data_IF_961962720605
#
_entry.id   IF_961962720605
#
_cell.length_a   1.000
_cell.length_b   1.000
_cell.length_c   1.000
_cell.angle_alpha   90.00
_cell.angle_beta   90.00
_cell.angle_gamma   90.00
#
_symmetry.space_group_name_H-M   'P 1'
#
loop_
_entity.id
_entity.type
_entity.pdbx_description
1 polymer ?
#
# COMPACT_ATOMS: atom_id res chain seq x y z
N UNK A 1 28.84 3.71 -0.24
CA UNK A 1 29.72 3.74 -2.06
C UNK A 1 28.34 3.82 -2.63
N UNK A 2 28.37 4.47 -3.56
CA UNK A 2 27.17 5.16 -4.73
C UNK A 2 27.31 4.11 -6.24
N UNK A 3 26.56 3.06 -5.97
CA UNK A 3 26.23 2.46 -7.26
C UNK A 3 26.01 3.54 -8.13
N UNK A 4 26.86 3.67 -9.33
CA UNK A 4 26.48 4.51 -10.51
C UNK A 4 25.65 3.81 -11.06
N UNK A 5 23.91 4.71 -11.69
CA UNK A 5 22.89 3.80 -12.32
C UNK A 5 23.80 3.94 -14.11
N UNK A 6 24.14 3.37 -15.27
CA UNK A 6 24.45 3.41 -16.41
C UNK A 6 23.18 4.09 -17.15
N UNK A 7 23.39 4.89 -17.71
CA UNK A 7 22.30 5.50 -18.85
C UNK A 7 22.50 4.77 -19.82
N UNK A 8 22.89 3.69 -20.30
CA UNK A 8 22.89 3.27 -21.33
C UNK A 8 21.79 1.96 -21.54
N UNK A 9 20.42 1.59 -20.54
CA UNK A 9 20.10 0.51 -21.13
C UNK A 9 18.68 0.51 -21.67
N UNK A 10 18.10 2.43 -21.73
CA UNK A 10 16.55 2.59 -22.01
C UNK A 10 16.72 3.01 -23.61
N UNK A 11 17.55 2.53 -24.75
CA UNK A 11 17.10 2.89 -25.68
C UNK A 11 16.96 1.72 -26.80
N UNK A 12 15.78 1.09 -25.97
CA UNK A 12 15.46 -0.44 -26.95
C UNK A 12 14.05 -0.77 -26.93
N UNK A 13 13.02 0.26 -27.05
CA UNK A 13 11.70 -0.30 -26.66
C UNK A 13 10.65 1.59 -27.57
N UNK A 14 11.28 1.60 -28.91
CA UNK A 14 10.21 2.51 -29.53
C UNK A 14 10.45 1.93 -31.32
N UNK A 15 9.64 0.63 -31.82
CA UNK A 15 9.37 0.61 -32.93
C UNK A 15 7.62 -0.19 -32.97
N UNK A 16 7.04 0.17 -33.59
CA UNK A 16 5.58 -0.77 -34.02
C UNK A 16 4.63 -0.11 -33.45
N UNK A 17 4.09 0.74 -33.65
CA UNK A 17 2.79 0.99 -33.88
C UNK A 17 2.50 0.89 -35.96
N UNK A 18 1.50 0.04 -35.81
CA UNK A 18 1.14 -0.24 -37.36
C UNK A 18 -0.41 -0.41 -37.02
N UNK A 19 -1.35 0.58 -37.66
CA UNK A 19 -2.75 1.25 -37.37
C UNK A 19 -3.63 -0.12 -37.85
N UNK A 20 -4.98 -0.27 -37.64
CA UNK A 20 -5.42 -1.07 -37.98
C UNK A 20 -7.18 -0.12 -37.84
N UNK A 21 -7.44 -0.27 -39.07
CA UNK A 21 -8.81 0.16 -38.95
C UNK A 21 -10.33 -0.47 -38.82
N UNK A 22 -11.43 0.21 -38.00
CA UNK A 22 -12.64 -0.49 -38.37
C UNK A 22 -13.23 -1.67 -38.45
N UNK A 23 -14.56 -1.65 -37.86
CA UNK A 23 -15.80 -2.14 -38.46
C UNK A 23 -16.60 -1.94 -37.09
N UNK A 24 -17.27 -1.05 -37.81
CA UNK A 24 -18.81 -0.58 -36.56
C UNK A 24 -19.94 -1.72 -37.33
N UNK A 25 -20.23 -2.30 -36.41
CA UNK A 25 -21.53 -3.47 -36.60
C UNK A 25 -22.90 -2.73 -35.23
N UNK A 26 -23.61 -1.55 -36.13
CA UNK A 26 -25.03 -1.75 -35.24
C UNK A 26 -25.99 -2.60 -35.34
N UNK A 27 -26.39 -2.66 -34.20
CA UNK A 27 -27.58 -3.78 -33.65
C UNK A 27 -28.83 -2.83 -33.07
N UNK A 28 -29.80 -2.96 -33.82
CA UNK A 28 -31.04 -2.12 -33.52
C UNK A 28 -31.66 -3.48 -32.76
N UNK A 29 -31.93 -2.75 -31.24
CA UNK A 29 -33.13 -3.68 -30.51
C UNK A 29 -34.86 -3.17 -30.87
N UNK A 30 -35.42 -3.94 -31.15
CA UNK A 30 -37.14 -3.66 -31.12
C UNK A 30 -37.41 -3.49 -29.41
N UNK A 31 -38.54 -2.93 -29.37
CA UNK A 31 -38.71 -2.67 -27.90
C UNK A 31 -40.37 -2.92 -28.41
N UNK A 32 -40.29 -4.28 -27.12
CA UNK A 32 -41.69 -4.90 -27.31
C UNK A 32 -42.10 -4.36 -25.59
N UNK A 33 -43.32 -3.87 -25.57
CA UNK A 33 -44.15 -3.33 -23.99
C UNK A 33 -45.03 -4.47 -23.92
N UNK A 34 -45.14 -4.67 -22.63
CA UNK A 34 -45.73 -5.79 -21.77
C UNK A 34 -46.43 -5.25 -21.06
N UNK A 35 -47.61 -4.84 -20.63
CA UNK A 35 -48.08 -4.55 -19.49
C UNK A 35 -47.79 -5.72 -18.15
N UNK A 36 -47.69 -5.10 -16.83
CA UNK A 36 -48.49 -6.06 -16.24
C UNK A 36 -48.20 -5.06 -15.01
N UNK A 37 -49.71 -5.16 -14.25
CA UNK A 37 -50.75 -4.51 -12.75
C UNK A 37 -49.29 -4.66 -11.76
N UNK A 38 -50.12 -3.82 -11.01
CA UNK A 38 -49.91 -3.17 -9.35
C UNK A 38 -49.87 -4.53 -8.55
N UNK A 39 -48.82 -4.51 -7.80
CA UNK A 39 -47.92 -4.60 -6.19
C UNK A 39 -48.25 -3.50 -5.55
N UNK A 40 -48.28 -3.38 -4.29
CA UNK A 40 -48.38 -2.37 -3.51
C UNK A 40 -46.97 -2.44 -2.45
N UNK A 41 -46.93 -1.01 -2.54
CA UNK A 41 -46.08 -0.49 -1.31
C UNK A 41 -44.67 -1.65 -0.46
N UNK A 42 -43.70 -1.03 -0.80
CA UNK A 42 -43.08 -1.31 -0.07
C UNK A 42 -42.09 0.38 -0.02
N UNK A 43 -42.06 0.81 1.31
CA UNK A 43 -41.27 1.89 1.65
C UNK A 43 -40.17 2.07 1.26
N UNK A 44 -39.91 2.21 0.07
CA UNK A 44 -38.09 2.82 -0.25
C UNK A 44 -37.30 3.77 0.89
N UNK A 45 -36.67 3.00 2.18
CA UNK A 45 -35.53 3.50 2.42
C UNK A 45 -34.81 4.62 1.97
N UNK A 46 -34.53 5.95 2.45
CA UNK A 46 -34.16 6.79 1.55
C UNK A 46 -32.68 6.45 1.34
N UNK A 47 -31.99 6.57 0.03
CA UNK A 47 -30.90 5.85 -0.46
C UNK A 47 -29.87 7.45 0.07
N UNK A 48 -28.96 6.70 0.90
CA UNK A 48 -28.15 7.41 1.33
C UNK A 48 -27.16 8.23 0.25
N UNK A 49 -27.02 9.00 -0.16
CA UNK A 49 -25.94 9.22 -1.23
C UNK A 49 -24.85 10.20 -0.64
N UNK A 50 -23.19 9.53 -1.27
CA UNK A 50 -21.94 9.85 -0.35
C UNK A 50 -21.50 10.80 -1.64
N UNK A 51 -21.05 11.69 -1.27
CA UNK A 51 -20.25 12.42 -2.49
C UNK A 51 -18.79 12.21 -1.99
N UNK A 52 -18.15 11.19 -3.40
CA UNK A 52 -16.62 11.22 -2.91
C UNK A 52 -15.79 12.66 -3.13
N UNK A 53 -15.00 12.90 -2.68
CA UNK A 53 -13.92 14.17 -2.33
C UNK A 53 -14.07 14.38 -4.15
N UNK A 54 -13.99 13.47 -5.18
CA UNK A 54 -13.62 13.61 -6.60
C UNK A 54 -14.52 14.44 -6.99
N UNK A 55 -15.56 14.82 -5.89
CA UNK A 55 -17.08 14.91 -6.38
C UNK A 55 -17.84 13.75 -7.50
N UNK A 56 -17.87 12.98 -7.57
CA UNK A 56 -17.93 11.84 -7.70
C UNK A 56 -19.45 11.38 -6.98
N UNK A 57 -20.80 11.22 -7.19
CA UNK A 57 -21.49 11.05 -6.54
C UNK A 57 -21.88 9.38 -6.38
N UNK A 58 -21.68 8.94 -5.71
CA UNK A 58 -22.28 7.18 -5.55
C UNK A 58 -22.98 7.01 -4.41
N UNK A 59 -24.37 5.98 -5.53
CA UNK A 59 -25.72 5.88 -4.92
C UNK A 59 -25.41 4.57 -4.68
N UNK A 60 -24.82 4.26 -3.28
CA UNK A 60 -24.57 2.86 -2.10
C UNK A 60 -26.42 2.12 -2.43
N UNK A 61 -26.12 1.33 -3.64
CA UNK A 61 -26.92 0.54 -3.13
C UNK A 61 -27.55 -0.45 -1.84
N UNK A 62 -28.30 -0.13 -1.05
CA UNK A 62 -28.20 -1.17 0.42
C UNK A 62 -28.18 -2.35 -0.29
N UNK A 63 -27.29 -3.24 -0.90
CA UNK A 63 -27.53 -4.65 -1.04
C UNK A 63 -28.20 -5.30 0.36
N UNK A 64 -29.52 -5.83 0.98
CA UNK A 64 -29.71 -6.59 1.95
C UNK A 64 -29.30 -7.83 1.66
N UNK A 65 -28.22 -7.78 2.83
CA UNK A 65 -27.87 -9.07 3.27
C UNK A 65 -29.44 -10.03 3.84
N UNK A 66 -29.07 -11.28 2.77
CA UNK A 66 -30.34 -12.55 3.27
C UNK A 66 -30.12 -12.60 4.90
N UNK A 67 -31.85 -12.35 5.33
CA UNK A 67 -31.68 -12.40 6.83
C UNK A 67 -30.99 -13.78 7.46
N UNK A 68 -30.10 -13.95 7.89
CA UNK A 68 -29.57 -15.18 8.65
C UNK A 68 -28.14 -15.44 8.26
N UNK A 69 -27.11 -14.70 7.14
CA UNK A 69 -26.17 -14.27 6.99
C UNK A 69 -25.19 -12.98 8.42
N UNK A 70 -25.02 -13.68 9.33
CA UNK A 70 -24.51 -13.00 10.57
C UNK A 70 -22.84 -13.02 10.09
N UNK A 71 -22.28 -12.08 9.65
CA UNK A 71 -20.80 -11.95 9.56
C UNK A 71 -20.55 -11.84 10.78
N UNK A 72 -19.68 -13.27 11.62
CA UNK A 72 -19.15 -13.44 12.56
C UNK A 72 -17.35 -12.33 12.64
N UNK A 73 -18.19 -10.73 12.53
CA UNK A 73 -16.84 -9.94 12.53
C UNK A 73 -16.42 -10.19 14.25
N UNK A 74 -15.57 -10.51 14.37
CA UNK A 74 -14.68 -9.95 15.44
C UNK A 74 -14.53 -8.86 16.32
N UNK A 75 -15.29 -8.26 17.15
CA UNK A 75 -15.55 -7.19 18.15
C UNK A 75 -13.78 -6.90 18.18
N UNK A 76 -13.72 -5.17 17.90
CA UNK A 76 -12.50 -4.56 18.17
C UNK A 76 -12.78 -4.85 19.93
N UNK A 77 -11.77 -4.66 20.51
CA UNK A 77 -11.78 -4.16 22.18
C UNK A 77 -11.50 -2.21 22.13
N UNK A 78 -11.30 -1.68 21.05
CA UNK A 78 -11.52 -0.19 20.71
C UNK A 78 -12.27 0.59 20.26
N UNK A 79 -12.73 1.21 20.85
CA UNK A 79 -13.73 2.40 19.61
C UNK A 79 -13.10 3.55 19.09
N UNK A 80 -12.56 2.93 18.37
CA UNK A 80 -11.32 3.93 16.77
C UNK A 80 -12.28 4.74 16.22
N UNK A 81 -12.44 5.60 15.96
CA UNK A 81 -13.24 6.32 14.75
C UNK A 81 -12.50 6.31 13.32
N UNK A 82 -12.84 6.25 12.50
CA UNK A 82 -12.12 6.03 11.41
C UNK A 82 -12.32 8.19 10.66
N UNK A 83 -10.98 8.53 10.75
CA UNK A 83 -11.14 10.02 10.80
C UNK A 83 -12.03 10.76 9.55
N UNK A 84 -12.08 11.72 9.50
CA UNK A 84 -12.83 12.78 8.57
C UNK A 84 -11.65 12.54 6.69
N UNK A 85 -10.78 12.32 7.02
CA UNK A 85 -9.42 12.23 6.52
C UNK A 85 -8.42 11.85 7.60
N UNK A 86 -7.16 10.91 6.58
CA UNK A 86 -6.35 10.29 7.17
C UNK A 86 -5.06 10.67 6.99
N UNK A 87 -4.27 11.27 7.74
CA UNK A 87 -3.57 12.55 7.93
C UNK A 87 -2.37 11.68 8.62
N UNK A 88 -1.28 11.01 8.56
CA UNK A 88 -0.62 9.84 9.35
C UNK A 88 0.68 9.84 9.03
N UNK A 89 1.57 9.54 10.33
CA UNK A 89 3.19 9.82 10.05
C UNK A 89 3.32 8.49 10.43
N UNK A 90 4.80 7.79 9.95
CA UNK A 90 5.64 6.63 10.10
C UNK A 90 5.96 6.27 11.38
N UNK A 91 5.96 4.96 11.87
CA UNK A 91 6.45 4.93 13.41
C UNK A 91 7.32 3.73 13.56
N UNK A 92 8.32 3.55 13.72
CA UNK A 92 9.06 2.55 13.61
C UNK A 92 8.85 1.55 15.18
N UNK A 93 9.14 0.65 15.41
CA UNK A 93 9.17 0.24 16.75
C UNK A 93 9.60 0.48 17.62
N UNK A 94 11.03 0.52 17.61
CA UNK A 94 11.46 1.49 18.13
C UNK A 94 11.16 2.72 18.78
N UNK A 95 10.40 3.87 17.89
CA UNK A 95 9.69 4.98 18.21
C UNK A 95 8.81 4.33 18.79
N UNK A 96 7.98 3.34 18.72
CA UNK A 96 6.70 3.50 19.34
C UNK A 96 6.50 2.57 20.49
N UNK A 97 7.84 1.89 21.09
CA UNK A 97 8.29 1.46 21.96
C UNK A 97 8.66 2.11 23.12
N UNK A 98 9.37 3.47 22.89
CA UNK A 98 10.46 4.16 23.35
C UNK A 98 10.30 5.00 23.57
N UNK A 99 10.82 6.27 24.26
CA UNK A 99 10.65 7.40 24.35
C UNK A 99 9.99 8.46 23.59
N UNK A 100 10.61 7.84 22.55
CA UNK A 100 10.29 9.15 21.03
C UNK A 100 8.76 8.99 20.97
N UNK A 101 8.15 8.03 21.19
CA UNK A 101 6.58 8.21 21.22
C UNK A 101 5.69 8.88 21.95
N UNK A 102 6.78 9.78 22.77
CA UNK A 102 6.00 10.82 23.56
C UNK A 102 5.86 12.19 22.46
N UNK A 103 7.02 12.21 22.22
CA UNK A 103 7.39 13.30 20.77
C UNK A 103 6.29 13.45 19.74
N UNK A 104 6.37 11.78 19.30
CA UNK A 104 4.65 12.04 18.67
C UNK A 104 3.95 12.33 18.30
N UNK A 105 3.69 11.33 19.27
CA UNK A 105 2.15 11.95 20.06
C UNK A 105 2.09 13.36 20.42
N UNK A 106 2.31 14.15 20.74
CA UNK A 106 2.22 15.81 21.02
C UNK A 106 2.44 16.63 19.68
N UNK A 107 3.26 15.50 18.40
CA UNK A 107 2.88 15.93 17.23
C UNK A 107 1.45 16.11 16.72
N UNK A 108 1.14 15.19 16.79
CA UNK A 108 0.06 14.65 16.20
C UNK A 108 -1.29 15.42 17.13
N UNK A 109 -1.33 15.43 18.54
CA UNK A 109 -1.80 16.40 18.97
C UNK A 109 -2.14 17.70 18.69
N UNK A 110 -0.68 18.75 18.79
CA UNK A 110 -0.77 20.20 18.73
C UNK A 110 -1.22 20.30 16.77
N UNK A 111 -1.26 19.10 16.08
CA UNK A 111 -1.55 19.50 14.62
C UNK A 111 -2.59 18.77 14.17
N UNK A 112 -3.10 18.87 13.07
CA UNK A 112 -4.32 18.34 12.31
C UNK A 112 -3.67 16.78 11.14
N UNK A 113 -2.84 16.20 12.07
CA UNK A 113 -2.08 14.68 11.81
C UNK A 113 -3.18 14.03 12.69
N UNK A 114 -3.72 12.52 12.22
CA UNK A 114 -4.71 12.03 13.08
C UNK A 114 -4.16 10.36 13.54
N UNK A 115 -2.90 9.94 12.71
CA UNK A 115 -2.77 8.23 12.55
C UNK A 115 -1.59 8.02 12.45
N UNK A 116 -1.14 7.02 13.24
CA UNK A 116 0.16 6.39 13.26
C UNK A 116 0.47 4.99 12.31
N UNK A 117 1.18 4.74 11.38
CA UNK A 117 1.62 3.48 11.26
C UNK A 117 2.48 3.22 11.46
N UNK A 118 2.14 2.00 12.68
CA UNK A 118 3.40 1.62 13.51
C UNK A 118 3.95 0.15 12.84
N UNK A 119 5.11 -0.08 12.88
CA UNK A 119 5.69 -1.66 12.46
C UNK A 119 5.48 -2.20 13.17
N UNK A 120 4.68 -3.50 13.23
CA UNK A 120 4.63 -4.66 13.58
C UNK A 120 5.44 -5.49 13.46
N UNK A 121 5.32 -5.80 11.97
CA UNK A 121 6.88 -6.60 11.71
C UNK A 121 7.44 -5.41 10.12
N UNK A 122 9.02 -5.26 10.81
CA UNK A 122 9.66 -4.85 10.12
C UNK A 122 10.06 -5.12 8.99
N UNK A 123 11.21 -4.35 8.11
CA UNK A 123 12.08 -4.57 6.82
C UNK A 123 13.07 -5.98 6.87
N UNK A 124 13.26 -6.28 8.02
CA UNK A 124 13.86 -7.59 8.35
C UNK A 124 13.60 -8.42 8.37
N UNK A 125 12.15 -8.49 9.07
CA UNK A 125 11.06 -9.72 9.32
C UNK A 125 11.05 -9.41 10.52
N UNK A 126 11.70 -9.10 11.22
CA UNK A 126 11.18 -9.08 13.08
C UNK A 126 9.95 -8.60 13.46
N UNK A 127 9.38 -9.11 14.27
CA UNK A 127 7.96 -8.51 14.77
C UNK A 127 8.55 -7.66 15.77
N UNK A 128 7.96 -6.34 16.41
CA UNK A 128 8.38 -5.42 16.81
C UNK A 128 7.69 -5.44 18.26
N UNK A 129 7.06 -6.47 18.39
CA UNK A 129 6.57 -7.16 19.88
C UNK A 129 6.82 -8.40 20.36
N UNK A 130 6.47 -9.24 21.36
CA UNK A 130 6.74 -10.59 21.68
C UNK A 130 5.69 -11.55 21.75
N UNK A 131 5.76 -12.07 20.39
CA UNK A 131 4.48 -12.88 20.43
C UNK A 131 3.88 -14.16 21.49
N UNK A 132 3.18 -15.09 21.37
CA UNK A 132 2.85 -16.08 22.21
C UNK A 132 4.12 -17.22 21.80
N UNK A 133 4.47 -17.87 22.47
CA UNK A 133 5.30 -18.83 22.13
C UNK A 133 5.10 -19.93 21.74
N UNK A 134 3.69 -20.35 21.51
CA UNK A 134 2.95 -21.57 20.63
C UNK A 134 2.66 -20.88 19.07
N UNK A 135 2.67 -19.72 19.03
CA UNK A 135 3.17 -19.10 17.15
C UNK A 135 4.52 -19.24 16.28
N UNK A 136 3.88 -20.07 15.39
CA UNK A 136 5.30 -20.29 14.32
C UNK A 136 6.02 -18.67 14.16
N UNK A 137 5.72 -17.75 14.18
CA UNK A 137 6.49 -16.78 14.10
C UNK A 137 6.90 -16.40 15.58
N UNK A 138 6.82 -17.08 16.51
CA UNK A 138 6.92 -16.33 17.76
C UNK A 138 8.95 -16.01 17.95
N UNK A 139 9.76 -16.95 17.63
CA UNK A 139 10.91 -16.62 17.62
C UNK A 139 11.89 -15.47 16.47
N UNK A 140 10.94 -14.53 15.63
CA UNK A 140 10.82 -13.41 15.05
C UNK A 140 10.66 -12.36 16.02
N UNK A 141 9.89 -12.41 17.20
CA UNK A 141 9.49 -11.59 18.23
C UNK A 141 10.77 -11.07 18.54
N UNK A 142 11.12 -9.69 18.99
CA UNK A 142 11.54 -8.48 19.43
C UNK A 142 10.54 -8.25 21.04
N UNK A 143 11.46 -7.21 21.66
CA UNK A 143 10.53 -6.87 22.94
C UNK A 143 10.57 -5.27 22.66
N UNK A 144 10.40 -4.58 21.37
CA UNK A 144 10.44 -3.20 21.41
C UNK A 144 9.35 -2.72 21.75
N UNK A 145 7.99 -3.32 21.27
CA UNK A 145 7.10 -2.50 21.92
C UNK A 145 6.08 -3.62 22.94
N UNK A 146 6.73 -3.12 24.39
CA UNK A 146 6.45 -4.19 25.28
C UNK A 146 4.96 -4.70 25.78
N UNK A 147 4.44 -3.56 25.63
CA UNK A 147 2.48 -3.72 26.12
C UNK A 147 2.25 -3.20 24.70
N UNK A 148 1.64 -3.34 23.43
CA UNK A 148 0.72 -3.39 22.66
C UNK A 148 -0.50 -2.67 22.77
N UNK A 149 -1.23 -3.68 23.91
CA UNK A 149 -2.30 -3.00 24.36
C UNK A 149 -2.46 -1.61 24.85
N UNK A 150 -1.57 -1.72 25.86
CA UNK A 150 -1.13 0.04 26.41
C UNK A 150 -1.03 0.82 25.62
N UNK A 151 0.08 0.75 24.39
CA UNK A 151 0.35 1.52 23.15
C UNK A 151 -1.26 2.05 22.79
N UNK A 152 -1.91 1.06 22.06
CA UNK A 152 -3.53 1.13 21.83
C UNK A 152 -4.55 1.52 22.15
N UNK A 153 -4.70 1.59 23.97
CA UNK A 153 -5.03 2.35 24.33
C UNK A 153 -4.97 3.75 25.22
N UNK A 154 -3.47 4.21 24.74
CA UNK A 154 -3.25 5.79 25.14
C UNK A 154 -3.48 5.94 23.32
N UNK A 155 -3.67 5.15 22.37
CA UNK A 155 -3.71 5.88 21.62
C UNK A 155 -5.04 6.16 21.09
N UNK A 156 -6.40 5.20 21.44
CA UNK A 156 -7.80 5.53 21.62
C UNK A 156 -8.00 6.40 22.58
N UNK A 157 -7.66 6.93 23.59
CA UNK A 157 -7.97 7.95 24.16
C UNK A 157 -7.60 9.31 23.93
N UNK A 158 -6.90 9.14 22.98
CA UNK A 158 -6.40 10.39 22.17
C UNK A 158 -6.66 10.73 20.80
N UNK A 159 -7.37 9.88 20.16
CA UNK A 159 -8.10 9.60 18.89
C UNK A 159 -7.39 9.67 18.11
N UNK A 160 -6.24 8.86 18.27
CA UNK A 160 -4.94 8.57 16.75
C UNK A 160 -5.59 7.45 16.11
N UNK A 161 -5.70 6.93 14.63
CA UNK A 161 -5.76 6.10 14.37
C UNK A 161 -4.50 5.28 14.11
N UNK A 162 -5.07 3.95 14.35
CA UNK A 162 -4.21 3.10 14.25
C UNK A 162 -3.49 2.03 13.53
N UNK A 163 -2.67 2.35 11.98
CA UNK A 163 -2.61 1.06 11.49
C UNK A 163 -1.18 0.32 11.55
N UNK A 164 -1.28 -1.00 11.42
CA UNK A 164 -0.20 -1.58 11.71
C UNK A 164 0.53 -2.09 10.75
N UNK A 165 1.90 -1.64 10.28
CA UNK A 165 2.54 -2.04 8.73
C UNK A 165 3.27 -3.58 9.24
N UNK A 166 3.29 -4.34 8.01
CA UNK A 166 3.48 -5.48 7.92
C UNK A 166 4.23 -5.71 6.72
N UNK A 167 5.51 -5.81 6.68
CA UNK A 167 6.09 -6.17 5.69
C UNK A 167 6.55 -7.48 5.13
N UNK A 168 5.89 -7.83 3.99
CA UNK A 168 5.45 -9.19 3.41
C UNK A 168 6.95 -9.96 3.26
N UNK A 169 7.23 -9.35 2.00
CA UNK A 169 7.84 -10.03 0.88
C UNK A 169 9.47 -10.05 1.29
N UNK A 170 9.73 -8.30 1.50
CA UNK A 170 10.96 -8.01 2.25
C UNK A 170 11.36 -8.79 3.45
N UNK A 171 11.82 -10.22 4.03
CA UNK A 171 12.12 -10.67 4.81
C UNK A 171 12.94 -11.48 5.20
N UNK A 172 14.40 -10.69 5.90
CA UNK A 172 15.57 -11.56 5.68
C UNK A 172 15.88 -12.61 7.09
N UNK A 173 14.82 -12.51 7.86
CA UNK A 173 15.06 -13.36 8.90
C UNK A 173 14.14 -14.38 8.43
N UNK A 174 13.11 -14.57 7.66
CA UNK A 174 11.93 -15.86 7.36
C UNK A 174 12.90 -16.69 6.33
N UNK A 175 13.51 -15.86 5.38
CA UNK A 175 14.63 -16.34 3.98
C UNK A 175 15.71 -17.01 4.54
N UNK A 176 16.24 -16.71 6.05
CA UNK A 176 17.56 -17.37 6.41
C UNK A 176 16.88 -18.73 7.46
N UNK A 177 16.14 -18.41 7.58
CA UNK A 177 14.69 -19.59 8.36
C UNK A 177 14.39 -20.74 7.49
N UNK A 178 14.12 -20.27 6.52
CA UNK A 178 12.98 -20.93 5.41
C UNK A 178 13.88 -21.16 4.08
N UNK A 179 14.75 -21.39 3.84
CA UNK A 179 15.79 -21.10 2.56
C UNK A 179 14.71 -21.62 1.41
N UNK A 180 14.17 -22.32 1.84
CA UNK A 180 13.05 -23.24 0.52
C UNK A 180 11.85 -22.35 0.24
N UNK A 181 11.93 -21.61 0.65
CA UNK A 181 10.66 -20.46 0.37
C UNK A 181 11.25 -19.11 0.10
N UNK A 182 12.86 -18.99 -0.35
CA UNK A 182 13.64 -17.96 -0.55
C UNK A 182 13.66 -17.85 -2.08
N UNK A 183 14.53 -17.06 -2.41
CA UNK A 183 15.61 -17.28 -3.87
C UNK A 183 17.12 -17.57 -3.43
N UNK A 184 17.37 -18.52 -3.93
CA UNK A 184 18.94 -19.14 -3.66
C UNK A 184 19.56 -18.99 -4.82
N UNK A 185 21.10 -18.18 -4.26
CA UNK A 185 21.99 -18.22 -5.12
C UNK A 185 23.22 -19.62 -4.99
N UNK A 186 23.09 -20.47 -5.94
CA UNK A 186 23.67 -21.30 -5.89
C UNK A 186 22.88 -22.16 -4.66
N UNK A 187 23.55 -22.44 -3.76
CA UNK A 187 23.19 -22.90 -2.38
C UNK A 187 23.07 -21.83 -1.42
N UNK A 188 23.13 -20.69 -1.28
CA UNK A 188 22.95 -19.73 -0.07
C UNK A 188 21.88 -18.60 -0.53
N UNK A 189 21.05 -18.40 0.54
CA UNK A 189 20.02 -16.80 0.20
C UNK A 189 20.26 -16.46 -0.52
N UNK A 190 20.43 -15.87 -1.45
CA UNK A 190 20.39 -14.67 -2.24
C UNK A 190 19.92 -13.22 -1.48
N UNK A 191 20.87 -12.35 -1.56
CA UNK A 191 20.82 -11.26 -0.65
C UNK A 191 21.17 -9.86 -2.02
N UNK A 192 20.38 -8.92 -1.50
CA UNK A 192 20.94 -7.91 -2.61
C UNK A 192 22.06 -6.83 -1.97
N UNK A 193 22.12 -5.80 -2.84
CA UNK A 193 23.59 -4.97 -2.53
C UNK A 193 24.26 -4.53 -1.21
N UNK A 194 22.48 -4.51 -0.38
CA UNK A 194 22.33 -4.24 1.35
C UNK A 194 22.77 -5.38 2.16
N UNK A 195 22.72 -6.60 1.79
CA UNK A 195 22.84 -7.35 2.37
C UNK A 195 21.01 -8.24 2.66
N UNK A 196 20.44 -7.48 2.11
CA UNK A 196 18.83 -8.08 2.37
C UNK A 196 18.06 -9.37 1.59
N UNK A 197 16.97 -10.22 2.10
CA UNK A 197 16.64 -11.27 1.63
C UNK A 197 15.59 -11.25 1.52
N UNK A 198 14.66 -11.67 0.37
CA UNK A 198 13.40 -11.81 -0.02
C UNK A 198 12.50 -13.12 0.46
N UNK A 199 11.63 -13.17 0.65
CA UNK A 199 10.65 -14.79 0.50
C UNK A 199 10.21 -14.29 -0.31
N UNK A 200 9.82 -15.79 -1.14
CA UNK A 200 8.88 -15.81 -2.84
C UNK A 200 7.99 -15.72 -2.68
N UNK A 201 7.06 -14.42 -3.33
CA UNK A 201 5.52 -14.56 -3.24
C UNK A 201 4.96 -15.66 -3.80
N UNK A 202 5.72 -16.72 -4.63
CA UNK A 202 4.80 -17.96 -5.40
C UNK A 202 4.53 -18.66 -4.03
N UNK A 203 5.06 -18.73 -3.12
CA UNK A 203 5.08 -19.59 -2.06
C UNK A 203 3.80 -19.04 -1.03
N UNK A 204 3.02 -20.03 -1.13
CA UNK A 204 1.59 -20.26 -0.43
C UNK A 204 2.27 -20.16 1.40
N UNK A 205 2.79 -20.72 1.69
CA UNK A 205 2.95 -20.92 3.34
C UNK A 205 4.11 -19.15 3.75
N UNK A 206 4.47 -18.45 3.00
CA UNK A 206 4.72 -17.40 2.99
C UNK A 206 3.46 -16.02 3.47
N UNK A 207 2.78 -16.06 2.17
CA UNK A 207 1.62 -15.90 2.48
C UNK A 207 0.64 -16.14 4.13
N UNK A 208 0.50 -17.00 4.07
CA UNK A 208 0.09 -18.04 5.22
C UNK A 208 0.57 -17.43 6.83
N UNK A 209 1.97 -16.78 6.31
CA UNK A 209 2.65 -16.46 7.95
C UNK A 209 2.69 -15.19 8.11
N UNK A 210 2.85 -14.36 6.86
CA UNK A 210 2.07 -13.05 7.23
C UNK A 210 1.06 -12.64 7.15
N UNK A 211 -0.20 -13.39 6.68
CA UNK A 211 -1.55 -13.05 6.93
C UNK A 211 -1.96 -13.66 8.33
N UNK A 212 -1.26 -14.78 8.95
CA UNK A 212 -1.33 -15.10 10.50
C UNK A 212 -0.90 -13.57 11.35
N UNK A 213 0.09 -13.19 11.14
CA UNK A 213 0.61 -11.74 11.57
C UNK A 213 -0.09 -10.80 11.90
N UNK A 214 -0.78 -10.42 10.39
CA UNK A 214 -1.55 -9.87 10.52
C UNK A 214 -2.75 -9.85 10.78
N UNK A 215 -3.51 -11.09 11.24
CA UNK A 215 -4.98 -11.30 12.43
C UNK A 215 -4.39 -11.02 13.42
N UNK A 216 -3.34 -11.31 13.98
CA UNK A 216 -2.50 -11.19 15.08
C UNK A 216 -3.31 -9.42 15.76
N UNK A 217 -1.91 -8.41 14.27
CA UNK A 217 -1.99 -6.87 14.32
C UNK A 217 -3.98 -6.80 14.81
N UNK A 218 -4.69 -7.27 14.04
CA UNK A 218 -5.80 -7.12 14.40
C UNK A 218 -6.84 -7.07 15.50
N UNK A 219 -6.30 -8.51 16.14
CA UNK A 219 -6.63 -9.01 17.11
C UNK A 219 -6.18 -8.37 18.06
N UNK A 220 -4.88 -6.94 18.48
CA UNK A 220 -4.65 -6.65 19.18
C UNK A 220 -5.21 -5.55 19.50
N UNK A 221 -6.12 -4.86 17.96
CA UNK A 221 -6.63 -3.47 18.28
C UNK A 221 -6.44 -2.82 17.15
N UNK A 222 -5.70 -3.01 16.07
CA UNK A 222 -5.56 -1.88 15.06
C UNK A 222 -6.64 -2.10 14.25
N UNK A 223 -6.76 -0.92 13.47
CA UNK A 223 -8.03 -0.69 12.94
C UNK A 223 -7.97 -0.76 11.09
N UNK A 224 -6.70 -0.93 10.88
CA UNK A 224 -6.38 -1.11 9.24
C UNK A 224 -4.73 -1.83 9.26
N UNK A 225 -4.93 -2.66 8.76
CA UNK A 225 -3.41 -3.67 8.33
C UNK A 225 -2.90 -2.83 6.67
N UNK A 226 -1.92 -2.31 6.88
CA UNK A 226 -1.04 -2.02 5.80
C UNK A 226 -0.13 -2.90 5.35
N UNK A 227 -0.02 -3.88 4.58
CA UNK A 227 1.08 -4.97 4.09
C UNK A 227 2.28 -3.66 3.06
N UNK A 228 3.59 -3.71 3.72
CA UNK A 228 4.28 -2.86 2.41
C UNK A 228 5.26 -4.19 1.59
N UNK A 229 6.31 -4.11 0.74
CA UNK A 229 7.34 -4.88 0.03
C UNK A 229 6.34 -5.84 -1.07
N UNK A 230 5.06 -5.72 -1.03
CA UNK A 230 3.90 -6.71 -1.96
C UNK A 230 4.69 -6.74 -3.15
N UNK A 231 5.83 -7.12 -3.21
CA UNK A 231 6.22 -7.11 -4.29
C UNK A 231 7.69 -8.54 -4.30
N UNK A 232 7.98 -8.64 -5.52
CA UNK A 232 9.53 -9.26 -6.04
C UNK A 232 10.87 -8.37 -5.90
N UNK A 233 11.96 -8.80 -5.32
CA UNK A 233 12.67 -7.57 -5.42
C UNK A 233 13.02 -7.08 -6.55
N UNK A 234 13.61 -6.10 -6.52
CA UNK A 234 14.21 -5.04 -7.50
C UNK A 234 14.75 -5.93 -8.35
N UNK A 235 14.95 -5.12 -9.94
CA UNK A 235 15.49 -5.85 -10.65
C UNK A 235 15.25 -7.47 -10.86
N UNK A 236 14.21 -8.37 -10.17
CA UNK A 236 14.15 -9.72 -10.00
C UNK A 236 14.14 -10.17 -11.98
N UNK A 237 13.16 -9.61 -12.64
CA UNK A 237 13.26 -9.75 -14.30
C UNK A 237 14.82 -10.00 -14.95
N UNK A 238 15.67 -9.25 -14.21
CA UNK A 238 16.93 -9.73 -14.70
C UNK A 238 18.21 -10.89 -13.79
N UNK A 239 16.86 -11.63 -13.38
CA UNK A 239 17.67 -12.53 -12.47
C UNK A 239 16.83 -13.89 -12.17
N UNK A 240 15.60 -13.94 -12.83
CA UNK A 240 14.62 -14.38 -12.54
C UNK A 240 14.83 -16.05 -13.29
N UNK A 241 16.46 -15.98 -14.04
CA UNK A 241 16.87 -17.58 -14.77
C UNK A 241 17.91 -17.69 -13.94
N UNK A 242 18.78 -16.95 -12.96
CA UNK A 242 20.15 -17.13 -12.27
C UNK A 242 19.77 -17.66 -11.00
N UNK A 243 18.67 -17.26 -10.11
CA UNK A 243 18.33 -18.13 -8.93
C UNK A 243 17.61 -18.98 -9.06
N UNK A 244 17.61 -20.18 -8.02
CA UNK A 244 17.11 -20.77 -7.93
C UNK A 244 15.64 -20.41 -6.80
N UNK A 245 14.29 -21.14 -7.18
CA UNK A 245 13.33 -20.50 -6.61
C UNK A 245 11.94 -21.87 -7.00
N UNK A 246 10.97 -21.78 -5.96
CA UNK A 246 9.83 -22.45 -6.90
C UNK A 246 8.92 -21.44 -7.03
N UNK A 247 8.18 -21.71 -8.65
CA UNK A 247 7.08 -21.22 -8.60
C UNK A 247 5.70 -21.38 -8.57
N UNK A 248 5.26 -22.36 -7.31
CA UNK A 248 3.95 -22.69 -7.15
C UNK A 248 3.17 -22.88 -7.76
N UNK A 249 2.59 -22.89 -7.97
CA UNK A 249 1.44 -23.52 -8.55
C UNK A 249 1.71 -22.15 -9.74
N UNK A 250 1.86 -20.99 -9.83
CA UNK A 250 2.69 -20.35 -11.54
C UNK A 250 3.65 -20.69 -12.74
N UNK A 251 3.76 -22.11 -12.65
CA UNK A 251 4.96 -22.35 -13.62
C UNK A 251 3.79 -22.41 -14.67
N UNK A 252 2.59 -22.00 -15.40
CA UNK A 252 2.05 -22.42 -16.56
C UNK A 252 2.84 -21.69 -17.94
N UNK A 253 3.54 -22.55 -18.12
CA UNK A 253 4.38 -22.01 -19.83
C UNK A 253 3.78 -21.47 -20.76
N UNK A 254 2.23 -21.47 -20.75
CA UNK A 254 1.24 -20.19 -21.80
C UNK A 254 1.40 -19.04 -21.13
N UNK A 255 1.78 -18.80 -19.98
CA UNK A 255 1.58 -17.48 -19.17
C UNK A 255 3.20 -16.86 -19.17
N UNK A 256 2.82 -16.04 -19.80
CA UNK A 256 4.54 -15.41 -19.81
C UNK A 256 5.26 -14.82 -17.77
N UNK A 257 6.61 -14.86 -18.09
CA UNK A 257 6.89 -14.34 -16.38
C UNK A 257 6.16 -13.40 -15.89
N UNK A 258 6.38 -12.18 -16.57
CA UNK A 258 5.81 -10.97 -16.10
C UNK A 258 4.71 -11.41 -14.95
N UNK A 259 3.59 -12.00 -16.23
CA UNK A 259 2.02 -12.40 -15.82
C UNK A 259 1.91 -13.45 -14.41
N UNK A 260 2.93 -13.74 -14.44
CA UNK A 260 3.19 -15.03 -12.87
C UNK A 260 3.52 -14.38 -11.88
N UNK A 261 4.80 -12.83 -11.88
CA UNK A 261 4.60 -12.58 -11.37
C UNK A 261 3.32 -11.36 -10.31
N UNK A 262 3.23 -10.88 -11.64
CA UNK A 262 1.97 -9.86 -11.15
C UNK A 262 0.31 -10.42 -10.59
N UNK A 263 0.12 -11.78 -11.38
CA UNK A 263 -0.96 -12.74 -10.68
C UNK A 263 -0.33 -13.09 -9.07
N UNK A 264 0.91 -13.41 -8.56
CA UNK A 264 1.46 -14.31 -7.12
C UNK A 264 0.86 -12.77 -6.83
N UNK A 265 1.62 -11.72 -6.77
CA UNK A 265 1.16 -10.45 -6.08
C UNK A 265 -0.01 -9.92 -5.68
N UNK A 266 -0.86 -10.06 -6.79
CA UNK A 266 -2.52 -9.51 -6.96
C UNK A 266 -3.31 -10.64 -5.86
N UNK A 267 -2.76 -11.57 -6.25
CA UNK A 267 -3.49 -13.34 -5.54
C UNK A 267 -3.32 -13.19 -3.85
N UNK A 268 -1.82 -12.69 -3.58
CA UNK A 268 -1.90 -11.98 -2.40
C UNK A 268 -2.61 -11.62 -1.58
N UNK A 269 -2.87 -10.12 -2.33
CA UNK A 269 -3.46 -9.06 -1.69
C UNK A 269 -4.66 -9.83 -1.49
N UNK A 270 -5.86 -10.29 -2.76
CA UNK A 270 -6.56 -10.80 -2.67
C UNK A 270 -7.36 -11.43 -1.17
N UNK A 271 -6.17 -12.62 -1.23
CA UNK A 271 -6.25 -13.79 -0.12
C UNK A 271 -5.96 -12.74 0.75
N UNK A 272 -4.97 -12.06 1.11
CA UNK A 272 -5.17 -11.44 2.93
C UNK A 272 -6.52 -10.27 2.73
N UNK A 273 -7.13 -9.93 1.71
CA UNK A 273 -8.33 -8.90 2.41
C UNK A 273 -9.43 -9.87 2.58
N UNK A 274 -9.50 -10.96 1.83
CA UNK A 274 -10.06 -12.24 2.60
C UNK A 274 -10.18 -12.91 3.73
N UNK A 275 -8.62 -12.98 4.27
CA UNK A 275 -8.66 -13.68 5.35
C UNK A 275 -8.55 -12.58 6.35
N UNK A 276 -8.59 -11.60 6.03
CA UNK A 276 -8.67 -10.56 6.74
C UNK A 276 -10.13 -9.87 7.13
N UNK A 277 -10.86 -10.02 6.35
CA UNK A 277 -12.87 -9.53 6.57
C UNK A 277 -13.41 -9.96 7.92
N UNK A 278 -13.27 -11.66 8.14
CA UNK A 278 -13.63 -11.67 9.83
C UNK A 278 -12.92 -10.56 11.04
N UNK A 279 -12.40 -9.72 10.99
CA UNK A 279 -11.74 -8.81 11.88
C UNK A 279 -12.44 -7.71 11.87
N UNK A 280 -13.05 -7.34 10.78
CA UNK A 280 -13.61 -5.94 10.23
C UNK A 280 -12.63 -5.07 9.86
N UNK A 281 -11.47 -5.01 10.18
CA UNK A 281 -9.74 -4.18 9.57
C UNK A 281 -10.16 -3.87 8.16
N UNK A 282 -9.67 -2.60 7.81
CA UNK A 282 -9.15 -2.26 6.47
C UNK A 282 -7.79 -2.63 6.45
N UNK A 283 -7.56 -3.09 5.18
CA UNK A 283 -6.74 -3.66 4.48
C UNK A 283 -5.92 -2.21 3.35
N UNK A 284 -4.97 -1.94 3.22
CA UNK A 284 -4.09 -0.99 2.56
C UNK A 284 -2.75 -1.73 2.26
N UNK A 285 -2.43 -1.44 0.77
CA UNK A 285 -1.25 -1.52 0.29
C UNK A 285 0.07 -0.43 -0.37
N UNK A 286 1.14 -0.64 0.26
CA UNK A 286 2.07 0.11 0.07
C UNK A 286 2.37 -0.03 -1.75
N UNK A 287 2.68 0.76 -2.31
CA UNK A 287 3.27 0.31 -3.71
C UNK A 287 4.16 1.53 -4.55
N UNK A 288 4.82 0.73 -5.15
CA UNK A 288 5.90 2.10 -5.59
C UNK A 288 5.34 3.19 -6.60
N UNK A 289 5.12 4.41 -6.63
CA UNK A 289 4.33 5.40 -7.07
C UNK A 289 4.81 4.89 -8.83
N UNK A 290 5.75 4.66 -9.47
CA UNK A 290 5.99 4.34 -10.70
C UNK A 290 4.93 3.21 -11.54
N UNK A 291 4.44 1.98 -10.78
CA UNK A 291 3.58 0.97 -11.21
C UNK A 291 2.19 1.65 -11.27
N UNK A 292 2.17 2.70 -10.41
CA UNK A 292 0.58 3.63 -11.61
C UNK A 292 1.39 3.71 -12.84
N UNK A 293 1.96 4.42 -13.29
CA UNK A 293 2.61 4.71 -14.54
C UNK A 293 2.82 3.87 -15.92
N UNK A 294 3.33 2.33 -15.38
CA UNK A 294 2.97 1.40 -16.43
C UNK A 294 1.87 0.84 -16.57
N UNK A 295 1.75 0.11 -17.75
CA UNK A 295 0.83 -1.24 -17.56
C UNK A 295 1.24 -1.98 -16.29
N UNK A 296 1.88 -2.39 -16.30
CA UNK A 296 2.40 -3.05 -14.75
C UNK A 296 4.12 -3.12 -14.23
N UNK A 297 4.39 -3.13 -13.59
CA UNK A 297 6.05 -3.06 -13.24
C UNK A 297 6.73 -4.40 -13.15
N UNK A 298 7.24 -4.93 -13.99
CA UNK A 298 7.09 -6.20 -14.98
C UNK A 298 8.30 -6.86 -14.23
N UNK A 299 9.57 -6.53 -13.41
CA UNK A 299 10.13 -7.18 -12.48
C UNK A 299 9.52 -7.14 -10.95
N UNK A 300 9.21 -6.42 -10.34
CA UNK A 300 8.62 -6.40 -9.23
C UNK A 300 6.86 -7.09 -9.15
N UNK A 301 6.24 -7.28 -10.17
CA UNK A 301 4.98 -7.69 -9.99
C UNK A 301 4.14 -6.87 -9.82
N UNK A 302 4.41 -6.00 -9.59
CA UNK A 302 3.29 -4.96 -9.13
C UNK A 302 2.13 -3.79 -10.82
N UNK A 303 1.23 -4.37 -10.66
CA UNK A 303 -0.10 -3.78 -11.25
C UNK A 303 -1.18 -3.09 -10.22
N UNK A 304 -1.03 -1.40 -10.69
CA UNK A 304 -1.79 -0.97 -9.59
C UNK A 304 -3.29 -1.12 -9.87
N UNK A 305 -4.09 -1.26 -10.75
CA UNK A 305 -4.95 -1.31 -10.92
C UNK A 305 -5.47 -2.79 -10.37
N UNK A 306 -5.12 -3.44 -10.48
CA UNK A 306 -5.61 -5.46 -10.30
C UNK A 306 -5.05 -4.99 -8.49
N UNK A 307 -4.20 -4.81 -7.89
CA UNK A 307 -4.22 -4.67 -6.49
C UNK A 307 -5.22 -3.64 -6.35
N UNK A 308 -5.33 -2.37 -6.39
CA UNK A 308 -6.52 -1.63 -6.20
C UNK A 308 -7.71 -1.76 -5.90
N UNK A 309 -7.91 -3.10 -7.27
CA UNK A 309 -9.15 -3.95 -6.63
C UNK A 309 -9.61 -4.31 -5.45
N UNK A 310 -8.72 -5.15 -5.09
CA UNK A 310 -8.78 -5.80 -3.96
C UNK A 310 -8.13 -4.89 -2.05
N UNK A 311 -8.34 -3.71 -2.03
CA UNK A 311 -8.06 -3.33 -0.88
C UNK A 311 -9.00 -1.79 -0.90
N UNK A 312 -8.91 -1.79 0.70
CA UNK A 312 -9.70 -0.42 1.35
C UNK A 312 -9.04 0.90 1.02
N UNK A 313 -8.01 0.64 0.75
CA UNK A 313 -6.85 1.73 0.60
C UNK A 313 -5.37 1.89 0.12
N UNK A 314 -5.12 2.11 -1.24
CA UNK A 314 -4.11 2.09 -2.40
C UNK A 314 -3.23 3.56 -1.72
N UNK A 315 -1.80 2.74 -1.25
CA UNK A 315 -0.77 3.83 -0.80
C UNK A 315 -0.17 3.74 -1.91
N UNK A 316 0.46 4.81 -3.09
CA UNK A 316 1.12 4.93 -3.55
C UNK A 316 2.70 5.81 -2.76
N UNK A 317 3.94 5.09 -2.95
CA UNK A 317 4.96 5.45 -2.45
C UNK A 317 5.49 6.95 -3.47
N UNK A 318 5.04 7.75 -3.43
CA UNK A 318 5.38 9.25 -4.55
C UNK A 318 6.86 10.08 -4.23
N UNK A 319 8.08 9.69 -3.13
CA UNK A 319 8.56 10.42 -2.90
C UNK A 319 9.29 10.99 -3.94
N UNK A 320 9.54 12.50 -4.63
CA UNK A 320 10.00 13.15 -4.85
C UNK A 320 11.93 12.94 -5.51
N UNK A 321 12.48 12.48 -4.13
CA UNK A 321 13.98 12.26 -4.46
C UNK A 321 14.18 10.38 -4.99
N UNK A 322 12.89 10.02 -5.18
CA UNK A 322 12.91 8.41 -5.83
C UNK A 322 12.41 8.43 -7.55
N UNK A 323 12.44 9.96 -8.28
CA UNK A 323 12.26 9.93 -9.44
C UNK A 323 13.40 10.17 -10.16
N UNK A 324 13.70 9.48 -11.64
CA UNK A 324 14.43 10.49 -12.13
C UNK A 324 13.57 11.29 -13.42
N UNK A 325 14.13 11.93 -14.31
CA UNK A 325 13.56 12.86 -14.79
C UNK A 325 12.14 12.27 -15.58
N UNK A 326 10.76 12.91 -14.97
CA UNK A 326 9.78 12.22 -15.04
C UNK A 326 8.31 13.06 -15.97
N UNK A 327 7.36 13.07 -15.92
CA UNK A 327 6.27 13.91 -16.21
C UNK A 327 6.32 15.35 -17.27
N UNK A 328 7.96 15.13 -17.69
CA UNK A 328 8.21 16.18 -18.08
C UNK A 328 9.01 17.37 -17.45
N UNK A 329 9.28 17.04 -16.08
CA UNK A 329 10.26 17.58 -14.75
C UNK A 329 11.60 16.56 -14.81
N UNK A 330 12.76 17.52 -15.06
CA UNK A 330 14.06 17.05 -15.17
C UNK A 330 14.64 16.75 -14.11
N UNK A 331 14.46 17.26 -12.84
CA UNK A 331 14.88 16.71 -11.19
C UNK A 331 13.48 16.90 -10.37
N UNK A 332 12.97 16.22 -9.99
CA UNK A 332 11.73 16.01 -9.83
C UNK A 332 11.98 16.38 -7.97
N UNK A 333 13.00 16.02 -7.23
CA UNK A 333 13.18 16.40 -5.82
C UNK A 333 12.97 18.16 -5.93
N UNK A 334 13.26 18.69 -6.70
CA UNK A 334 13.58 20.12 -7.02
C UNK A 334 11.87 20.88 -7.27
N UNK A 335 11.10 19.87 -7.21
CA UNK A 335 9.52 20.40 -7.78
C UNK A 335 8.44 19.59 -7.07
N UNK A 336 8.70 19.51 -6.17
CA UNK A 336 7.57 18.31 -5.22
C UNK A 336 6.15 18.65 -5.79
N UNK A 337 5.58 20.04 -5.39
CA UNK A 337 4.49 20.41 -5.94
C UNK A 337 3.94 19.75 -7.11
N UNK A 338 5.07 19.78 -8.22
CA UNK A 338 4.67 19.36 -9.70
C UNK A 338 4.52 17.72 -9.73
N UNK A 339 5.84 17.18 -9.02
CA UNK A 339 5.54 15.75 -9.20
C UNK A 339 4.24 15.12 -8.60
N UNK A 340 4.08 15.41 -7.93
CA UNK A 340 3.23 15.14 -6.75
C UNK A 340 1.66 15.48 -7.33
N UNK A 341 1.41 16.58 -8.02
CA UNK A 341 0.04 16.76 -8.66
C UNK A 341 0.15 16.05 -10.41
N UNK A 342 1.14 16.25 -10.54
CA UNK A 342 1.05 14.85 -11.98
C UNK A 342 0.46 13.63 -11.43
N UNK A 343 1.33 13.15 -10.77
CA UNK A 343 1.16 12.09 -9.91
C UNK A 343 -0.19 11.48 -9.73
N UNK A 344 -0.71 12.45 -9.01
CA UNK A 344 -2.41 12.43 -8.41
C UNK A 344 -3.25 11.99 -9.29
N UNK A 345 -3.15 13.25 -10.85
CA UNK A 345 -4.05 13.34 -12.07
C UNK A 345 -4.28 11.73 -12.47
N UNK A 346 -3.06 11.20 -12.90
CA UNK A 346 -2.54 9.76 -13.09
C UNK A 346 -3.25 9.14 -12.32
N UNK A 347 -2.71 8.93 -10.93
CA UNK A 347 -3.38 7.95 -9.83
C UNK A 347 -5.10 8.27 -9.70
N UNK A 348 -5.68 9.42 -10.11
CA UNK A 348 -7.37 9.18 -9.90
C UNK A 348 -7.53 9.10 -11.14
N UNK A 349 -7.02 9.18 -12.59
CA UNK A 349 -7.19 8.38 -13.58
C UNK A 349 -7.80 7.52 -13.58
N UNK A 350 -6.57 6.54 -12.95
CA UNK A 350 -6.53 5.23 -13.50
C UNK A 350 -7.99 4.44 -12.06
N UNK A 351 -7.61 5.37 -11.04
CA UNK A 351 -8.93 4.52 -10.40
C UNK A 351 -10.09 5.43 -10.41
N UNK A 352 -10.57 6.26 -11.00
CA UNK A 352 -11.47 6.49 -11.88
C UNK A 352 -12.53 5.11 -12.72
N UNK A 353 -11.44 4.75 -13.36
CA UNK A 353 -11.71 3.33 -15.13
C UNK A 353 -11.95 1.87 -13.52
N UNK A 354 -11.60 2.02 -12.50
CA UNK A 354 -12.59 1.11 -11.25
C UNK A 354 -13.73 1.13 -10.86
N UNK A 355 -14.36 -0.29 -10.73
CA UNK A 355 -15.99 -0.11 -10.28
C UNK A 355 -16.00 0.43 -9.06
N UNK A 356 -14.86 -0.08 -8.55
CA UNK A 356 -15.16 0.00 -6.64
C UNK A 356 -13.59 0.71 -6.24
N UNK A 357 -13.50 1.81 -6.61
CA UNK A 357 -12.15 2.16 -6.32
C UNK A 357 -11.63 2.61 -4.74
N UNK A 358 -10.49 1.94 -4.54
CA UNK A 358 -10.31 2.06 -3.28
C UNK A 358 -9.55 4.38 -2.38
N UNK A 359 -9.81 3.77 -1.04
CA UNK A 359 -9.17 5.62 -1.14
C UNK A 359 -7.95 5.49 -1.50
N UNK A 360 -7.67 6.38 -1.95
CA UNK A 360 -6.00 6.94 -1.98
C UNK A 360 -5.25 7.85 -1.30
N UNK A 361 -4.21 7.17 -0.43
CA UNK A 361 -3.36 7.64 0.56
C UNK A 361 -2.23 7.54 0.35
N UNK A 362 -1.51 8.55 -0.51
CA UNK A 362 -0.17 8.53 -1.13
C UNK A 362 0.45 8.51 0.56
N UNK A 363 2.38 7.90 0.38
CA UNK A 363 3.35 8.16 0.80
C UNK A 363 3.99 9.78 0.45
N UNK A 364 3.93 11.10 1.19
CA UNK A 364 4.66 11.54 0.63
C UNK A 364 6.03 11.98 1.33
N UNK A 365 6.91 12.79 1.06
CA UNK A 365 7.92 12.86 1.31
C UNK A 365 8.21 13.90 2.65
N UNK A 366 8.88 13.62 3.91
CA UNK A 366 9.67 14.65 4.69
C UNK A 366 10.93 14.66 5.20
N UNK A 367 11.97 14.74 4.30
CA UNK A 367 13.48 14.27 4.18
C UNK A 367 14.27 14.62 3.29
N UNK A 368 14.83 15.01 3.72
CA UNK A 368 15.68 15.91 2.76
C UNK A 368 16.93 14.80 1.74
N UNK A 369 17.04 14.58 0.62
CA UNK A 369 18.21 13.49 0.07
C UNK A 369 19.07 13.81 -0.27
N UNK A 370 19.89 14.15 0.51
CA UNK A 370 21.21 14.67 0.58
C UNK A 370 22.11 13.53 -0.82
N UNK A 371 21.81 12.52 -1.07
CA UNK A 371 22.90 11.61 -1.83
C UNK A 371 22.44 11.72 -3.30
N UNK A 372 21.36 12.82 -3.55
CA UNK A 372 21.68 12.60 -4.80
C UNK A 372 22.37 14.09 -5.50
N UNK A 373 22.80 14.61 -4.20
CA UNK A 373 24.25 15.38 -4.56
C UNK A 373 24.05 17.02 -4.90
N UNK A 374 24.45 17.68 -4.78
CA UNK A 374 24.03 19.42 -4.87
C UNK A 374 23.41 19.73 -6.28
N UNK A 375 22.65 20.16 -5.90
CA UNK A 375 21.86 21.08 -7.29
C UNK A 375 21.21 19.91 -7.91
N UNK A 376 20.85 18.46 -6.78
CA UNK A 376 19.87 17.56 -7.64
C UNK A 376 18.96 17.39 -6.13
N UNK A 377 18.98 17.60 -5.57
CA UNK A 377 18.04 17.40 -4.18
C UNK A 377 17.51 19.11 -3.73
N UNK A 378 16.24 19.09 -3.09
CA UNK A 378 15.95 20.48 -2.22
C UNK A 378 16.52 19.95 -0.53
N UNK A 379 16.53 21.53 0.19
CA UNK A 379 16.39 21.30 1.97
C UNK A 379 14.79 21.33 1.93
N UNK A 380 14.10 19.62 2.13
CA UNK A 380 12.81 20.15 2.89
C UNK A 380 12.67 20.09 4.02
N UNK A 381 11.58 21.23 4.06
CA UNK A 381 10.74 22.10 5.30
C UNK A 381 9.73 22.36 5.68
N UNK A 382 8.98 22.97 5.80
CA UNK A 382 7.51 22.85 6.04
C UNK A 382 6.90 23.46 4.13
N UNK A 383 7.57 24.10 3.80
CA UNK A 383 7.22 24.92 1.99
C UNK A 383 6.87 23.48 1.07
N UNK A 384 8.07 22.85 1.29
CA UNK A 384 8.24 21.40 0.64
C UNK A 384 6.95 20.32 1.21
N UNK A 385 6.92 20.25 2.14
CA UNK A 385 5.54 19.16 2.85
C UNK A 385 4.34 19.81 2.45
N UNK A 386 3.92 21.20 2.48
CA UNK A 386 3.12 21.82 2.23
C UNK A 386 3.01 21.89 0.68
N UNK A 387 3.61 21.93 0.10
CA UNK A 387 3.43 22.25 -1.35
C UNK A 387 3.12 20.54 -1.78
N UNK A 388 3.26 19.45 -1.07
CA UNK A 388 2.52 17.94 -1.86
C UNK A 388 1.37 18.00 -1.42
N UNK A 389 1.20 18.47 0.05
CA UNK A 389 -0.14 18.41 0.48
C UNK A 389 -1.24 19.19 -0.25
N UNK A 390 -0.93 20.66 -0.75
CA UNK A 390 -1.13 21.30 -1.90
C UNK A 390 -1.81 20.02 -2.51
N UNK A 391 -0.83 20.11 -3.71
CA UNK A 391 -0.72 19.22 -5.16
C UNK A 391 -1.47 17.58 -4.65
N UNK A 392 -1.72 17.18 -3.98
CA UNK A 392 -2.61 16.07 -3.75
C UNK A 392 -4.35 16.63 -3.52
N UNK A 393 -4.11 17.73 -2.27
CA UNK A 393 -5.40 18.04 -2.07
C UNK A 393 -6.26 19.09 -3.31
N UNK A 394 -5.50 19.57 -4.32
CA UNK A 394 -6.20 20.34 -5.67
C UNK A 394 -6.43 19.09 -6.35
N UNK A 395 -6.01 17.95 -6.64
CA UNK A 395 -6.91 16.92 -7.19
C UNK A 395 -7.85 15.98 -6.13
N UNK A 396 -8.23 16.48 -4.88
CA UNK A 396 -9.27 15.85 -4.35
C UNK A 396 -8.60 14.62 -3.60
N UNK A 397 -7.50 14.51 -3.49
CA UNK A 397 -6.86 13.42 -2.31
C UNK A 397 -6.30 14.33 -1.28
N UNK A 398 -7.03 13.68 -0.20
CA UNK A 398 -7.31 14.75 1.21
C UNK A 398 -6.57 13.47 2.61
N UNK A 399 -6.20 12.41 2.16
CA UNK A 399 -5.68 11.42 2.79
C UNK A 399 -3.90 11.51 2.26
N UNK A 400 -3.35 11.49 3.16
CA UNK A 400 -1.58 11.01 2.85
C UNK A 400 -1.04 10.81 4.12
N UNK A 401 0.00 10.22 3.92
CA UNK A 401 1.16 9.83 5.05
C UNK A 401 2.42 10.46 4.73
N UNK A 402 2.96 10.55 6.15
CA UNK A 402 4.81 11.05 5.61
C UNK A 402 5.65 10.43 6.44
N UNK A 403 6.33 10.31 5.17
CA UNK A 403 7.53 9.14 5.33
C UNK A 403 8.70 9.67 5.83
N UNK A 404 9.01 9.52 7.12
CA UNK A 404 10.39 10.27 7.62
C UNK A 404 11.19 8.54 8.42
N UNK A 405 12.09 7.70 7.51
CA UNK A 405 12.58 6.70 8.10
C UNK A 405 13.08 6.66 10.04
N UNK A 406 13.46 8.17 10.04
CA UNK A 406 14.36 8.48 11.46
C UNK A 406 12.70 9.13 12.01
N UNK A 407 11.68 8.83 12.04
CA UNK A 407 10.66 9.45 12.80
C UNK A 407 11.24 11.38 13.03
N UNK A 408 11.54 12.02 12.50
CA UNK A 408 11.75 13.51 12.60
C UNK A 408 11.11 14.38 12.01
N UNK A 409 10.16 14.49 11.84
CA UNK A 409 8.98 15.55 11.29
C UNK A 409 9.21 16.54 10.86
N UNK A 410 9.17 17.65 10.24
CA UNK A 410 8.88 18.98 9.91
C UNK A 410 7.62 19.42 11.08
N UNK A 411 8.48 21.05 11.81
CA UNK A 411 7.49 21.45 12.26
C UNK A 411 6.98 22.39 11.95
N UNK A 412 5.24 22.78 12.46
CA UNK A 412 4.78 24.42 11.04
C UNK A 412 4.19 23.65 10.33
N UNK A 413 4.10 22.59 9.71
CA UNK A 413 3.05 22.30 8.91
C UNK A 413 1.80 22.80 8.82
N UNK A 414 1.07 23.33 8.20
CA UNK A 414 -0.46 23.22 8.08
C UNK A 414 -0.55 21.77 7.34
N UNK A 415 -1.33 20.68 8.06
CA UNK A 415 -1.56 19.96 7.33
C UNK A 415 -3.42 19.56 7.01
N UNK A 416 -3.61 20.83 6.77
CA UNK A 416 -5.15 21.01 5.96
C UNK A 416 -5.46 21.91 5.25
N UNK A 417 -4.21 22.53 4.20
CA UNK A 417 -4.23 23.44 3.42
C UNK A 417 -4.93 23.02 2.75
#
# INVERSE_FOLDING_TARGET
MAGRYNDSDYKGVMWGMKVVRQWIVVFAIVVTWGMFSDVTGAETSPEKEFILHSGQKIALKNKELPTGMKRFIKESKYSFTYPDAVRGIYVTGNSAGGNKYNELVKLVEETDLNAMVIDIKDDRGNLTYKPDASKPYAKAGTNLIKEPSKLLKDMEKREIYPIARVTVFKDTYLANKKPEWSFLDGKEVWKNGRGESFVNPFVKEVWDYNVEIAKEAAEMGFQEIQFDYVRFPEGFENRDKELKYSVGNYGDKAVDNVQHRVNAVTDFVEYAKKELEPYGVKVSVDIFGYSATLPEAPGIGQNFSKISEHVDVISSMIYPSHWTSYFGIAKPDLEPYKLVKEYAKLENKKLGELENPPISRPWIQDFTATWLGSGNYKQYGKDEVEDQIRALKEEGINEFLLWNSGNRYTRGVDYKQ
#
